data_IF_264460469834
#
_entry.id   IF_264460469834
#
_cell.length_a   1.000
_cell.length_b   1.000
_cell.length_c   1.000
_cell.angle_alpha   90.00
_cell.angle_beta   90.00
_cell.angle_gamma   90.00
#
_symmetry.space_group_name_H-M   'P 1'
#
loop_
_entity.id
_entity.type
_entity.pdbx_description
1 polymer ?
#
# COMPACT_ATOMS: atom_id res chain seq x y z
N UNK A 1 -6.99 -8.68 21.18
CA UNK A 1 -5.23 -8.63 20.84
C UNK A 1 -4.94 -9.76 19.47
N UNK A 2 -4.35 -9.11 18.83
CA UNK A 2 -4.60 -9.18 17.52
C UNK A 2 -3.53 -10.53 17.23
N UNK A 3 -3.75 -11.59 16.52
CA UNK A 3 -3.13 -12.58 16.38
C UNK A 3 -1.98 -12.35 15.68
N UNK A 4 -0.95 -13.56 15.40
CA UNK A 4 0.18 -13.54 14.71
C UNK A 4 0.62 -13.41 13.43
N UNK A 5 -0.45 -13.83 12.69
CA UNK A 5 -0.95 -13.89 11.61
C UNK A 5 -2.34 -13.51 11.45
N UNK A 6 -2.34 -12.35 10.67
CA UNK A 6 -3.99 -11.77 10.15
C UNK A 6 -4.03 -11.71 8.50
N UNK A 7 -5.35 -11.87 8.43
CA UNK A 7 -5.69 -11.43 6.77
C UNK A 7 -6.13 -9.89 6.39
N UNK A 8 -6.79 -9.83 5.35
CA UNK A 8 -7.06 -8.62 5.11
C UNK A 8 -8.90 -8.28 5.76
N UNK A 9 -9.41 -9.46 5.79
CA UNK A 9 -10.88 -9.20 7.03
C UNK A 9 -10.03 -8.86 8.15
N UNK A 10 -9.51 -9.34 8.67
CA UNK A 10 -8.83 -9.32 10.20
C UNK A 10 -8.40 -7.68 10.10
N UNK A 11 -7.85 -7.18 9.06
CA UNK A 11 -7.07 -5.64 9.28
C UNK A 11 -8.29 -4.62 9.33
N UNK A 12 -9.65 -5.01 8.08
CA UNK A 12 -10.23 -4.30 7.69
C UNK A 12 -11.56 -3.97 9.10
N UNK A 13 -11.45 -5.44 9.43
CA UNK A 13 -12.48 -4.95 10.78
C UNK A 13 -11.71 -4.17 12.19
N UNK A 14 -10.46 -4.28 12.48
CA UNK A 14 -9.59 -3.96 13.09
C UNK A 14 -9.75 -2.49 12.67
N UNK A 15 -9.24 -2.06 11.79
CA UNK A 15 -9.75 -0.58 11.31
C UNK A 15 -11.18 0.04 11.34
N UNK A 16 -12.03 -0.35 10.81
CA UNK A 16 -13.21 -0.08 11.18
C UNK A 16 -13.40 0.52 12.78
N UNK A 17 -13.40 -0.55 13.32
CA UNK A 17 -13.51 -0.45 14.91
C UNK A 17 -12.59 0.50 15.46
N UNK A 18 -11.59 0.84 15.00
CA UNK A 18 -10.42 1.71 15.42
C UNK A 18 -11.20 3.34 15.08
N UNK A 19 -12.20 3.06 13.66
CA UNK A 19 -12.45 4.37 13.41
C UNK A 19 -13.65 4.75 14.26
N UNK A 20 -14.54 3.75 14.24
CA UNK A 20 -15.38 3.82 14.78
C UNK A 20 -15.67 4.40 16.80
N UNK A 21 -14.63 3.85 17.61
CA UNK A 21 -14.44 3.96 18.71
C UNK A 21 -14.15 5.69 18.94
N UNK A 22 -13.42 6.14 17.89
CA UNK A 22 -12.80 7.16 18.05
C UNK A 22 -13.89 8.24 17.19
N UNK A 23 -15.18 7.96 16.35
CA UNK A 23 -15.97 8.88 16.03
C UNK A 23 -15.34 9.33 14.52
N UNK A 24 -14.11 8.68 13.87
CA UNK A 24 -13.56 9.11 12.90
C UNK A 24 -14.51 8.87 11.81
N UNK A 25 -15.37 8.24 11.70
CA UNK A 25 -15.92 7.88 10.41
C UNK A 25 -16.77 9.06 9.41
N UNK A 26 -17.04 10.02 10.51
CA UNK A 26 -17.59 11.25 9.72
C UNK A 26 -16.63 11.72 8.82
N UNK A 27 -15.08 11.40 9.04
CA UNK A 27 -14.01 12.13 8.49
C UNK A 27 -13.61 10.99 7.61
N UNK A 28 -13.65 9.97 7.50
CA UNK A 28 -13.43 8.72 6.83
C UNK A 28 -14.27 9.14 5.22
N UNK A 29 -14.15 10.00 4.63
CA UNK A 29 -14.39 9.91 3.25
C UNK A 29 -13.66 9.61 2.25
N UNK A 30 -14.59 8.68 0.99
CA UNK A 30 -13.63 8.82 -0.05
C UNK A 30 -12.50 9.66 -0.35
N UNK A 31 -12.66 10.91 -0.55
CA UNK A 31 -11.81 11.92 -1.03
C UNK A 31 -11.20 12.10 -0.14
N UNK A 32 -11.20 11.77 1.64
CA UNK A 32 -10.16 12.34 2.71
C UNK A 32 -9.13 11.14 2.86
N UNK A 33 -9.93 10.24 2.54
CA UNK A 33 -9.21 8.97 2.62
C UNK A 33 -8.03 8.36 1.18
N UNK A 34 -7.99 8.91 -0.01
CA UNK A 34 -7.75 9.10 -1.11
C UNK A 34 -6.35 10.17 -1.16
N UNK A 35 -7.21 11.52 -0.34
CA UNK A 35 -5.66 12.38 0.10
C UNK A 35 -4.80 12.00 1.31
N UNK A 36 -5.53 10.99 2.22
CA UNK A 36 -4.46 10.47 3.47
C UNK A 36 -3.21 9.79 2.74
N UNK A 37 -3.64 8.92 1.75
CA UNK A 37 -3.07 7.76 0.80
C UNK A 37 -1.86 8.60 -0.07
N UNK A 38 -2.60 9.81 -0.42
CA UNK A 38 -1.53 10.12 -1.32
C UNK A 38 -0.25 10.98 -0.25
N UNK A 39 -0.74 11.64 0.73
CA UNK A 39 0.10 12.11 1.19
C UNK A 39 1.41 11.51 2.17
N UNK A 40 0.72 9.84 2.55
CA UNK A 40 1.36 9.12 3.29
C UNK A 40 2.94 9.07 2.12
N UNK A 41 1.88 8.55 1.06
CA UNK A 41 3.00 7.99 -0.23
C UNK A 41 3.75 9.04 -0.42
N UNK A 42 3.56 10.54 -0.47
CA UNK A 42 4.47 10.87 -0.42
C UNK A 42 5.53 11.66 -0.01
N UNK A 43 4.90 10.94 1.53
CA UNK A 43 6.01 11.33 3.12
C UNK A 43 6.84 9.81 2.70
N UNK A 44 6.55 8.84 2.15
CA UNK A 44 7.76 7.89 1.65
C UNK A 44 8.81 8.47 0.55
N UNK A 45 7.87 9.02 -0.46
CA UNK A 45 9.04 9.55 -1.30
C UNK A 45 10.14 10.09 -0.82
N UNK A 46 9.76 11.46 -0.13
CA UNK A 46 10.99 12.23 0.58
C UNK A 46 11.88 11.30 1.28
N UNK A 47 11.74 10.53 2.14
CA UNK A 47 12.65 9.68 2.70
C UNK A 47 13.51 8.93 1.83
N UNK A 48 13.34 8.96 0.24
CA UNK A 48 14.18 8.52 -0.56
C UNK A 48 15.17 9.90 -1.63
N UNK A 49 14.36 11.08 -1.18
CA UNK A 49 14.16 12.06 -1.95
C UNK A 49 15.91 12.38 -2.82
N UNK A 50 16.68 12.43 -1.76
CA UNK A 50 17.91 12.77 -1.98
C UNK A 50 18.88 11.59 -1.90
N UNK A 51 18.41 10.17 -1.77
CA UNK A 51 19.07 8.76 -1.59
C UNK A 51 20.42 8.56 -2.99
N UNK A 52 21.37 7.84 -2.65
CA UNK A 52 22.08 7.54 -3.85
C UNK A 52 21.74 6.24 -3.75
N UNK A 53 22.13 5.23 -4.35
CA UNK A 53 22.10 3.58 -4.65
C UNK A 53 22.52 3.03 -3.74
N UNK A 54 23.53 3.44 -2.92
CA UNK A 54 24.02 2.51 -1.62
C UNK A 54 23.49 2.89 -0.84
N UNK A 55 22.62 4.38 -0.02
CA UNK A 55 22.02 4.56 0.71
C UNK A 55 20.83 3.97 0.71
N UNK A 56 20.09 3.72 -0.40
CA UNK A 56 18.79 2.75 -0.50
C UNK A 56 19.23 1.76 0.10
N UNK A 57 20.66 1.01 -0.59
CA UNK A 57 20.30 -0.76 -0.38
C UNK A 57 21.15 -1.21 1.65
N UNK A 58 21.19 0.41 1.89
CA UNK A 58 21.57 0.80 3.47
C UNK A 58 19.97 0.19 4.26
N UNK A 59 19.28 0.57 3.50
CA UNK A 59 17.55 0.37 4.34
C UNK A 59 17.36 -1.03 4.54
N UNK A 60 17.64 -2.06 3.36
CA UNK A 60 17.88 -3.61 3.76
C UNK A 60 18.18 -4.15 5.12
N UNK A 61 18.83 -2.98 5.62
CA UNK A 61 20.04 -3.29 7.28
C UNK A 61 18.69 -3.20 8.19
N UNK A 62 17.86 -4.53 8.94
CA UNK A 62 16.90 -3.87 10.30
C UNK A 62 17.61 -2.50 11.17
N UNK A 63 18.79 -2.69 11.77
CA UNK A 63 19.15 -1.81 12.17
C UNK A 63 19.57 -0.23 11.66
N UNK A 64 19.71 -0.08 10.74
CA UNK A 64 19.28 1.39 9.80
C UNK A 64 18.02 1.78 10.79
N UNK A 65 18.45 3.09 10.94
CA UNK A 65 17.66 4.20 11.60
C UNK A 65 16.25 4.47 10.81
N UNK A 66 16.61 4.59 9.75
CA UNK A 66 15.49 5.25 8.79
C UNK A 66 14.62 4.27 8.36
N UNK A 67 14.95 3.03 8.24
CA UNK A 67 13.91 1.46 7.97
C UNK A 67 12.89 1.84 8.65
N UNK A 68 12.68 2.37 9.88
CA UNK A 68 11.28 2.14 11.09
C UNK A 68 10.35 3.20 10.20
N UNK A 69 11.13 4.66 10.02
CA UNK A 69 10.05 5.38 8.95
C UNK A 69 9.86 4.89 7.84
N UNK A 70 10.08 4.01 7.09
CA UNK A 70 9.88 3.39 5.98
C UNK A 70 8.65 2.36 6.21
N UNK A 71 9.15 1.87 7.04
CA UNK A 71 8.22 0.28 7.61
C UNK A 71 6.79 1.45 7.59
N UNK A 72 6.83 2.47 8.78
CA UNK A 72 5.33 3.15 8.99
C UNK A 72 4.85 4.07 7.99
N UNK A 73 5.35 4.07 7.23
CA UNK A 73 4.71 5.02 6.23
C UNK A 73 4.24 4.12 5.09
N UNK A 74 5.21 2.56 5.01
CA UNK A 74 4.22 1.96 4.06
C UNK A 74 3.02 0.93 4.79
N UNK A 75 3.18 1.24 5.81
CA UNK A 75 1.81 0.48 7.25
C UNK A 75 0.48 1.68 6.58
N UNK A 76 0.98 2.60 6.76
CA UNK A 76 -0.22 4.04 6.12
C UNK A 76 -0.36 3.97 4.86
N UNK A 77 0.18 3.63 4.21
CA UNK A 77 -0.22 3.91 2.95
C UNK A 77 -1.58 2.53 2.94
N UNK A 78 -0.99 1.68 3.74
CA UNK A 78 -1.87 0.07 3.19
C UNK A 78 -3.14 0.38 3.85
N UNK A 79 -3.24 0.92 5.11
CA UNK A 79 -3.97 0.94 6.28
C UNK A 79 -4.99 2.01 5.30
N UNK A 80 -4.85 3.02 4.68
CA UNK A 80 -6.00 4.21 4.11
C UNK A 80 -6.30 3.51 2.67
N UNK A 81 -5.54 2.48 2.54
CA UNK A 81 -6.31 1.64 0.56
C UNK A 81 -7.32 0.78 1.54
N UNK A 82 -6.63 0.25 2.48
CA UNK A 82 -7.59 -0.88 2.83
C UNK A 82 -9.39 0.22 3.32
N UNK A 83 -8.89 0.84 4.30
CA UNK A 83 -10.33 1.58 4.38
C UNK A 83 -10.62 2.55 3.47
N UNK A 84 -10.00 2.87 2.53
CA UNK A 84 -11.05 3.48 1.53
C UNK A 84 -11.87 2.07 0.71
N UNK A 85 -10.96 1.25 0.69
CA UNK A 85 -11.89 -0.48 0.25
C UNK A 85 -13.37 -0.46 1.13
N UNK A 86 -13.11 -0.29 2.69
CA UNK A 86 -14.14 -0.53 3.20
C UNK A 86 -15.30 0.70 2.79
N UNK A 87 -15.06 1.91 2.91
CA UNK A 87 -15.66 2.77 2.73
C UNK A 87 -16.40 2.54 1.30
N UNK A 88 -15.61 2.39 0.35
CA UNK A 88 -16.76 1.92 -1.20
C UNK A 88 -17.33 0.50 -0.72
N UNK A 89 -17.04 -0.13 -0.16
CA UNK A 89 -18.01 -1.41 -0.32
C UNK A 89 -16.42 -2.68 -1.55
N UNK A 90 -15.80 -2.54 -1.58
CA UNK A 90 -14.50 -2.47 -2.29
C UNK A 90 -14.03 -3.74 -1.80
N UNK A 91 -14.01 -5.38 -2.61
CA UNK A 91 -13.52 -6.49 -2.10
C UNK A 91 -12.06 -6.16 -2.49
N UNK A 92 -11.17 -5.75 -1.73
CA UNK A 92 -9.88 -5.75 -2.45
C UNK A 92 -9.26 -7.07 -2.39
N UNK A 93 -9.35 -7.97 -2.02
CA UNK A 93 -8.95 -9.38 -2.71
C UNK A 93 -9.21 -9.89 -3.77
N UNK A 94 -10.35 -9.56 -4.29
CA UNK A 94 -11.29 -9.62 -5.30
C UNK A 94 -10.86 -9.38 -6.25
N UNK A 95 -10.53 -7.74 -6.20
CA UNK A 95 -10.18 -6.44 -6.95
C UNK A 95 -8.09 -7.12 -7.64
N UNK A 96 -7.63 -7.09 -6.24
CA UNK A 96 -6.24 -7.89 -6.66
C UNK A 96 -5.76 -8.94 -7.39
N UNK A 97 -7.01 -10.16 -7.30
CA UNK A 97 -6.72 -11.30 -8.28
C UNK A 97 -7.17 -10.82 -9.37
N UNK A 98 -8.17 -10.15 -9.76
CA UNK A 98 -8.44 -9.68 -11.13
C UNK A 98 -7.59 -9.09 -11.42
N UNK A 99 -6.71 -7.97 -11.09
CA UNK A 99 -5.87 -6.87 -11.76
C UNK A 99 -4.44 -7.87 -12.23
N UNK A 100 -4.21 -8.93 -10.70
CA UNK A 100 -2.78 -9.25 -11.41
C UNK A 100 -3.12 -10.41 -12.35
N UNK A 101 -4.30 -11.03 -13.13
CA UNK A 101 -4.71 -11.33 -13.91
C UNK A 101 -4.42 -11.14 -15.61
N UNK A 102 -5.63 -10.04 -15.16
CA UNK A 102 -4.93 -8.56 -16.57
C UNK A 102 -3.31 -8.16 -16.39
N UNK A 103 -2.73 -7.92 -15.40
CA UNK A 103 -0.81 -7.59 -15.49
C UNK A 103 -0.35 -8.98 -16.29
N UNK A 104 -1.10 -10.20 -16.13
CA UNK A 104 -0.44 -11.48 -16.78
C UNK A 104 -0.89 -11.03 -18.18
N UNK A 105 -1.82 -11.02 -18.84
CA UNK A 105 -2.24 -10.71 -20.13
C UNK A 105 -1.89 -9.76 -20.95
N UNK A 106 -1.47 -8.98 -19.82
CA UNK A 106 -0.95 -7.82 -20.56
C UNK A 106 0.90 -7.56 -20.19
N UNK A 107 1.57 -8.21 -19.93
CA UNK A 107 2.61 -8.56 -19.77
C UNK A 107 3.25 -9.56 -19.75
N UNK A 108 2.72 -10.74 -21.09
CA UNK A 108 3.06 -11.94 -20.76
C UNK A 108 4.85 -11.94 -20.82
N UNK A 109 5.44 -13.16 -19.76
CA UNK A 109 6.44 -13.58 -19.23
C UNK A 109 7.46 -13.26 -20.34
N UNK A 110 7.30 -14.11 -21.55
CA UNK A 110 8.05 -14.73 -22.34
C UNK A 110 8.51 -13.50 -23.14
N UNK A 111 7.12 -12.23 -23.28
CA UNK A 111 7.75 -11.52 -24.34
C UNK A 111 8.64 -9.97 -23.49
N UNK A 112 7.96 -10.30 -22.49
CA UNK A 112 8.51 -8.61 -21.28
C UNK A 112 10.12 -9.26 -20.84
N UNK A 113 10.34 -10.55 -20.08
CA UNK A 113 11.38 -11.00 -19.49
C UNK A 113 12.68 -9.91 -19.87
N UNK A 114 13.17 -9.22 -18.68
CA UNK A 114 14.19 -8.50 -18.93
C UNK A 114 13.78 -6.97 -19.45
N UNK A 115 12.52 -6.81 -19.54
CA UNK A 115 12.25 -5.29 -20.21
C UNK A 115 11.37 -4.90 -19.17
N UNK A 116 11.75 -3.13 -18.89
CA UNK A 116 10.65 -1.99 -18.43
C UNK A 116 9.28 -1.48 -19.11
N UNK A 117 9.45 -1.83 -20.88
CA UNK A 117 8.95 -1.01 -21.84
C UNK A 117 7.42 -1.32 -21.08
N UNK A 118 6.39 -0.39 -21.43
CA UNK A 118 4.66 -0.34 -20.82
C UNK A 118 3.93 -1.67 -21.74
N UNK A 119 2.90 -1.84 -21.87
CA UNK A 119 2.37 -3.02 -22.48
C UNK A 119 1.82 -2.84 -23.90
N UNK A 120 1.75 -1.25 -23.97
CA UNK A 120 1.85 -0.69 -25.11
C UNK A 120 3.05 -1.01 -26.22
N UNK A 121 3.82 -1.14 -26.07
CA UNK A 121 5.20 -1.31 -26.27
C UNK A 121 5.52 -3.10 -27.43
N UNK A 122 4.99 -3.82 -26.64
CA UNK A 122 5.47 -4.29 -27.14
C UNK A 122 4.54 -5.36 -28.52
#
# INVERSE_FOLDING_TARGET
MMKKKFDLDEISTYLTNFAKERDWEQYHTPKNLACALSVEASELLEIFQWKNIDQEKALIRKENVERKKVEDEISDIVTYAIRLCDVLDIDLEKVMKRKFKENEEKYPADQVKGSARKYDEY
#
